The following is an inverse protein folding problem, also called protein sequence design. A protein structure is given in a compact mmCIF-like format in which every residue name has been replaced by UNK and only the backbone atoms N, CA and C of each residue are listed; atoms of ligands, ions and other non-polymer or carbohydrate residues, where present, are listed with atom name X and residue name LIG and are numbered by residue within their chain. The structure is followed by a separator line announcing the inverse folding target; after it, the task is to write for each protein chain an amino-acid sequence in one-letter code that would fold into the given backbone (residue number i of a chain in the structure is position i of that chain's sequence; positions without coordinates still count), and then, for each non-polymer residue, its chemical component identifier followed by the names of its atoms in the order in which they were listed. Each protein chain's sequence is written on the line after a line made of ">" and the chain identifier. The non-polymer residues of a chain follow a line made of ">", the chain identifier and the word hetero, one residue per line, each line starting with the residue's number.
data_IF_825457844612
#
_entry.id   IF_825457844612
#
_cell.length_a   1.000
_cell.length_b   1.000
_cell.length_c   1.000
_cell.angle_alpha   90.00
_cell.angle_beta   90.00
_cell.angle_gamma   90.00
#
_symmetry.space_group_name_H-M   'P 1'
#
loop_
_entity.id
_entity.type
_entity.pdbx_description
1 polymer ?
#
# COMPACT_ATOMS: atom_id res chain seq x y z
N UNK A 1 -23.51 2.61 -4.01
CA UNK A 1 -21.98 2.37 -4.23
C UNK A 1 -21.44 2.14 -2.62
N UNK A 2 -21.89 1.35 -1.57
CA UNK A 2 -21.37 1.51 -0.46
C UNK A 2 -19.29 1.47 -0.33
N UNK A 3 -19.07 2.29 -0.79
CA UNK A 3 -17.60 2.04 -0.77
C UNK A 3 -17.07 1.89 0.84
N UNK A 4 -16.37 1.61 0.64
CA UNK A 4 -15.77 0.59 2.27
C UNK A 4 -15.50 1.80 2.83
N UNK A 5 -15.61 2.27 4.13
CA UNK A 5 -14.64 3.48 4.80
C UNK A 5 -13.64 2.81 5.51
N UNK A 6 -13.15 2.18 4.95
CA UNK A 6 -11.67 1.09 5.27
C UNK A 6 -11.32 0.33 4.38
N UNK A 7 -9.91 0.95 4.27
CA UNK A 7 -9.02 0.31 2.91
C UNK A 7 -7.41 0.62 3.71
N UNK A 8 -7.07 -0.91 3.09
CA UNK A 8 -4.81 -1.26 3.65
C UNK A 8 -4.53 -0.23 2.19
N UNK A 9 -3.65 0.42 2.56
CA UNK A 9 -3.23 1.22 2.09
C UNK A 9 -1.53 0.62 1.47
N UNK A 10 -1.15 0.49 -0.01
CA UNK A 10 -0.20 -0.18 -0.62
C UNK A 10 1.13 1.28 -0.51
N UNK A 11 2.65 0.66 -0.39
CA UNK A 11 3.54 1.89 0.43
C UNK A 11 3.39 3.34 -1.64
N UNK A 12 3.26 2.61 -2.17
CA UNK A 12 3.71 3.64 -3.34
C UNK A 12 2.45 4.66 -3.36
N UNK A 13 1.60 4.63 -2.83
CA UNK A 13 0.59 5.67 -1.97
C UNK A 13 1.38 6.90 -0.92
N UNK A 14 2.60 6.18 -0.23
CA UNK A 14 2.89 6.75 0.50
C UNK A 14 4.06 7.79 -0.18
N UNK A 15 4.92 7.03 -1.16
CA UNK A 15 5.96 7.20 -1.62
C UNK A 15 5.58 8.43 -2.91
N UNK A 16 4.07 8.14 -3.59
CA UNK A 16 3.88 9.18 -4.37
C UNK A 16 3.21 10.49 -3.50
N UNK A 17 2.85 10.59 -2.72
CA UNK A 17 2.50 11.78 -1.74
C UNK A 17 3.57 12.45 -1.32
N UNK A 18 4.68 11.88 -1.16
CA UNK A 18 6.20 12.39 -0.70
C UNK A 18 6.58 13.28 -1.65
N UNK A 19 6.45 13.05 -3.02
CA UNK A 19 7.44 12.99 -3.98
C UNK A 19 6.34 14.29 -4.97
N UNK A 20 6.51 15.37 -4.73
CA UNK A 20 5.23 16.03 -5.65
C UNK A 20 5.44 15.67 -6.69
N UNK A 21 6.66 15.28 -8.03
CA UNK A 21 7.11 15.51 -8.74
C UNK A 21 6.34 14.33 -9.95
N UNK A 22 5.94 12.89 -8.93
CA UNK A 22 5.29 11.94 -9.10
C UNK A 22 4.30 11.89 -9.78
N UNK A 23 3.75 11.26 -11.22
CA UNK A 23 2.46 10.84 -11.99
C UNK A 23 1.41 10.57 -10.93
N UNK A 24 1.66 9.88 -9.95
CA UNK A 24 0.41 9.43 -8.87
C UNK A 24 0.77 10.57 -7.53
N UNK A 25 0.66 11.68 -7.35
CA UNK A 25 0.68 12.64 -6.36
C UNK A 25 -0.52 13.21 -6.06
N UNK A 26 -1.53 13.74 -7.08
CA UNK A 26 -2.37 14.22 -7.03
C UNK A 26 -3.26 13.16 -6.50
N UNK A 27 -3.50 11.71 -7.30
CA UNK A 27 -4.81 10.73 -6.57
C UNK A 27 -4.40 10.73 -5.17
N UNK A 28 -2.93 10.52 -4.44
CA UNK A 28 -2.19 10.11 -3.50
C UNK A 28 -3.03 11.23 -2.36
N UNK A 29 -2.56 12.54 -3.13
CA UNK A 29 -3.05 13.65 -2.13
C UNK A 29 -4.45 14.04 -1.78
N UNK A 30 -5.24 13.63 -2.73
CA UNK A 30 -6.88 13.14 -2.65
C UNK A 30 -7.21 12.58 -1.57
N UNK A 31 -6.65 11.02 -1.75
CA UNK A 31 -6.85 10.01 -0.59
C UNK A 31 -6.61 10.26 0.49
N UNK A 32 -5.08 11.22 0.86
CA UNK A 32 -4.77 12.14 2.31
C UNK A 32 -5.51 12.82 3.02
N UNK A 33 -6.00 13.47 2.06
CA UNK A 33 -7.24 14.51 2.45
C UNK A 33 -8.31 13.67 2.74
N UNK A 34 -9.16 12.63 1.90
CA UNK A 34 -10.16 12.00 2.56
C UNK A 34 -9.57 11.02 3.95
N UNK A 35 -8.87 11.00 3.72
CA UNK A 35 -7.88 10.11 5.55
C UNK A 35 -7.99 11.37 7.00
N UNK A 36 -7.63 12.45 6.16
CA UNK A 36 -7.82 13.44 7.22
C UNK A 36 -8.82 14.07 7.92
N UNK A 37 -10.23 14.12 6.35
CA UNK A 37 -11.20 14.01 6.97
C UNK A 37 -12.45 13.49 7.86
N UNK A 38 -11.76 11.92 7.88
CA UNK A 38 -12.09 10.58 8.21
C UNK A 38 -13.31 10.56 7.14
N UNK A 39 -13.20 10.78 6.07
CA UNK A 39 -14.24 9.76 5.05
C UNK A 39 -13.77 8.56 4.96
N UNK A 40 -12.18 8.04 5.25
CA UNK A 40 -11.65 6.84 5.03
C UNK A 40 -10.43 6.61 6.19
N UNK A 41 -10.64 5.25 7.03
CA UNK A 41 -9.82 4.83 7.62
C UNK A 41 -8.77 3.84 6.85
N UNK A 42 -7.39 4.45 7.47
CA UNK A 42 -6.77 4.04 6.82
C UNK A 42 -5.82 2.84 7.54
N UNK A 43 -5.25 1.51 6.80
CA UNK A 43 -4.35 1.23 7.12
C UNK A 43 -3.59 0.53 6.34
N UNK A 44 -2.59 0.07 7.54
CA UNK A 44 -1.25 -0.52 6.43
C UNK A 44 -1.12 -1.75 7.67
N UNK A 45 -0.25 -2.88 6.62
CA UNK A 45 0.66 -4.32 7.02
C UNK A 45 1.94 -3.48 7.47
N UNK A 46 2.34 -4.24 9.12
CA UNK A 46 3.31 -4.12 9.56
C UNK A 46 4.72 -4.08 8.55
N UNK A 47 5.01 -4.89 7.57
CA UNK A 47 5.55 -4.25 6.22
C UNK A 47 5.77 -3.27 5.63
N UNK A 48 5.23 -2.14 6.04
CA UNK A 48 4.82 -0.79 5.26
C UNK A 48 6.31 -0.12 5.31
N UNK A 49 6.31 0.14 5.95
CA UNK A 49 7.84 0.81 7.09
C UNK A 49 9.51 0.32 5.88
N UNK A 50 9.59 -0.71 5.85
CA UNK A 50 10.44 -1.50 5.25
C UNK A 50 10.18 -1.70 3.91
N UNK A 51 9.27 -1.95 3.46
CA UNK A 51 9.22 -1.50 1.67
C UNK A 51 9.11 -0.36 1.65
N UNK A 52 9.13 0.69 2.16
CA UNK A 52 9.84 2.12 2.04
C UNK A 52 10.94 2.36 1.70
N UNK A 53 11.45 1.62 2.59
CA UNK A 53 12.99 2.08 3.01
C UNK A 53 13.47 1.23 1.99
N UNK A 54 12.84 -0.18 1.12
CA UNK A 54 13.80 -0.89 0.77
C UNK A 54 13.72 0.15 -0.88
N UNK A 55 12.08 0.22 -1.20
CA UNK A 55 12.06 1.20 -2.04
C UNK A 55 12.80 2.48 -2.49
N UNK A 56 12.93 3.47 -1.40
CA UNK A 56 13.77 4.14 -1.78
C UNK A 56 15.22 4.01 -1.62
N UNK A 57 15.95 3.03 -0.89
CA UNK A 57 16.97 2.51 -0.53
C UNK A 57 17.94 2.44 -1.76
N UNK A 58 17.65 1.97 -3.03
CA UNK A 58 18.05 2.25 -4.17
C UNK A 58 18.40 3.07 -4.77
N UNK A 59 18.09 4.57 -4.52
CA UNK A 59 18.34 5.47 -4.85
C UNK A 59 19.41 6.79 -4.31
N UNK A 60 20.37 6.00 -3.63
CA UNK A 60 21.12 6.10 -2.59
C UNK A 60 20.99 7.10 -1.74
N UNK A 61 19.46 6.92 -0.92
CA UNK A 61 19.52 8.10 0.55
C UNK A 61 20.26 7.58 1.85
N UNK A 62 20.23 8.32 2.10
CA UNK A 62 21.04 8.58 3.86
C UNK A 62 20.01 8.07 4.66
N UNK A 63 20.66 7.63 5.91
CA UNK A 63 20.13 6.83 6.71
C UNK A 63 18.91 7.96 7.38
N UNK A 64 19.56 9.38 7.39
CA UNK A 64 18.87 10.57 7.64
C UNK A 64 17.87 10.89 7.22
N UNK A 65 17.62 10.81 5.93
CA UNK A 65 16.82 11.12 4.80
C UNK A 65 15.75 9.76 4.77
N UNK A 66 16.16 8.61 5.06
CA UNK A 66 15.08 7.67 5.47
C UNK A 66 14.23 8.00 6.82
N UNK A 67 15.33 8.62 7.71
CA UNK A 67 14.43 8.45 8.85
C UNK A 67 13.25 9.93 8.99
N UNK A 68 13.65 10.94 8.14
CA UNK A 68 12.64 12.00 8.04
C UNK A 68 11.84 11.81 6.71
N UNK A 69 11.94 11.15 6.35
CA UNK A 69 10.43 10.47 5.41
C UNK A 69 9.71 9.37 6.16
N UNK A 70 9.99 8.92 6.98
CA UNK A 70 9.72 8.11 7.77
C UNK A 70 8.52 8.97 9.31
N UNK A 71 9.19 9.93 9.29
CA UNK A 71 8.75 10.71 9.77
C UNK A 71 7.41 11.81 9.44
N UNK A 72 7.48 11.66 8.32
CA UNK A 72 6.66 12.31 7.12
C UNK A 72 5.45 11.60 6.97
N UNK A 73 5.55 10.28 6.86
CA UNK A 73 4.67 9.03 6.68
C UNK A 73 4.17 8.59 7.97
N UNK A 74 4.47 9.22 9.15
CA UNK A 74 3.91 9.22 10.29
C UNK A 74 2.73 10.45 10.79
N UNK A 75 2.90 11.19 9.94
CA UNK A 75 1.86 12.55 9.88
C UNK A 75 0.84 12.07 9.27
N UNK A 76 0.93 11.15 8.38
CA UNK A 76 -0.57 10.73 7.51
C UNK A 76 -1.09 9.82 8.86
N UNK A 77 -2.39 10.02 9.27
CA UNK A 77 -3.09 8.84 9.88
C UNK A 77 -3.13 7.74 9.54
N UNK A 78 -2.43 6.58 9.79
CA UNK A 78 -3.18 5.65 9.92
C UNK A 78 -2.50 4.05 10.85
N UNK A 79 -3.42 3.40 10.88
CA UNK A 79 -3.20 1.95 12.15
C UNK A 79 -2.77 0.90 10.90
N UNK A 80 -1.81 0.71 11.84
CA UNK A 80 -0.95 -0.84 11.51
C UNK A 80 -1.42 -1.98 12.08
N UNK A 81 -1.43 -3.11 10.88
CA UNK A 81 -2.24 -4.50 11.34
C UNK A 81 -0.67 -5.49 11.12
N UNK A 82 -0.78 -5.92 12.52
CA UNK A 82 0.75 -6.67 12.73
C UNK A 82 0.60 -8.19 11.46
N UNK A 83 1.66 -8.15 11.25
CA UNK A 83 2.07 -9.83 10.22
C UNK A 83 2.46 -10.82 11.01
N UNK A 84 1.45 -11.56 11.57
CA UNK A 84 1.61 -12.83 12.31
C UNK A 84 2.08 -14.32 11.41
N UNK A 85 2.28 -15.31 11.89
CA UNK A 85 3.25 -16.36 11.14
C UNK A 85 2.14 -17.06 10.36
N UNK A 86 0.51 -16.82 10.23
CA UNK A 86 0.03 -17.16 9.28
C UNK A 86 -0.45 -16.21 8.25
N UNK A 87 0.07 -15.53 8.31
CA UNK A 87 -0.03 -14.48 7.59
C UNK A 87 1.29 -14.16 6.63
N UNK A 88 2.29 -14.40 7.23
CA UNK A 88 3.78 -14.47 6.47
C UNK A 88 3.96 -16.36 5.92
N UNK A 89 3.00 -17.26 6.24
CA UNK A 89 3.10 -17.79 5.31
C UNK A 89 2.40 -17.91 4.05
N UNK A 90 1.25 -17.58 3.86
CA UNK A 90 0.18 -17.49 2.88
C UNK A 90 0.92 -16.23 1.91
N UNK A 91 1.62 -14.96 2.84
CA UNK A 91 2.43 -14.13 1.84
C UNK A 91 3.17 -14.97 1.11
N UNK A 92 3.74 -15.69 1.45
CA UNK A 92 4.85 -16.60 1.15
C UNK A 92 4.85 -17.36 -0.22
N UNK A 93 3.52 -17.79 0.06
CA UNK A 93 2.90 -19.13 -0.52
C UNK A 93 2.04 -18.09 -2.03
N UNK A 94 1.34 -17.15 -1.40
CA UNK A 94 0.90 -16.02 -2.73
C UNK A 94 2.51 -15.57 -3.51
N UNK A 95 3.43 -14.84 -2.70
CA UNK A 95 4.90 -14.86 -3.92
C UNK A 95 5.32 -16.10 -4.82
N UNK A 96 5.29 -17.13 -4.05
CA UNK A 96 6.05 -18.39 -4.32
C UNK A 96 5.21 -18.59 -5.98
N UNK A 97 3.68 -18.09 -5.85
CA UNK A 97 2.82 -18.45 -6.84
C UNK A 97 2.81 -17.38 -7.82
N UNK A 98 3.06 -15.97 -7.70
CA UNK A 98 2.86 -14.81 -8.42
C UNK A 98 4.11 -13.73 -8.57
N UNK A 99 4.98 -14.37 -7.74
CA UNK A 99 6.48 -13.50 -8.00
C UNK A 99 7.23 -13.29 -8.80
N UNK A 100 8.05 -12.54 -9.10
CA UNK A 100 8.99 -12.11 -9.90
C UNK A 100 9.21 -11.02 -10.70
N UNK A 101 10.08 -10.60 -11.53
CA UNK A 101 10.56 -9.25 -12.53
C UNK A 101 8.86 -9.18 -12.94
N UNK A 102 8.77 -8.03 -13.17
CA UNK A 102 7.16 -7.25 -13.07
C UNK A 102 6.08 -8.26 -13.19
N UNK A 103 6.18 -8.85 -12.03
CA UNK A 103 5.23 -9.58 -11.16
C UNK A 103 4.85 -8.92 -10.37
N UNK A 104 4.20 -10.08 -9.14
CA UNK A 104 4.21 -9.40 -7.88
C UNK A 104 5.12 -9.62 -7.20
N UNK A 105 5.73 -8.37 -6.12
CA UNK A 105 6.89 -7.77 -5.67
C UNK A 105 6.41 -8.79 -4.58
N UNK A 106 8.22 -8.97 -3.19
CA UNK A 106 7.88 -9.70 -1.91
C UNK A 106 7.15 -8.62 -1.47
N UNK A 107 7.23 -7.54 -0.79
CA UNK A 107 6.46 -6.71 0.14
C UNK A 107 5.16 -6.75 -0.40
N UNK A 108 4.46 -6.58 -1.91
CA UNK A 108 3.43 -6.50 -2.05
C UNK A 108 2.86 -7.78 -1.75
N UNK A 109 3.18 -9.01 -1.30
CA UNK A 109 2.47 -10.49 -0.99
C UNK A 109 2.02 -10.25 0.22
N UNK A 110 2.71 -9.63 1.17
CA UNK A 110 2.60 -9.00 2.56
C UNK A 110 1.60 -7.92 2.50
N UNK A 111 1.24 -7.10 1.80
CA UNK A 111 -0.19 -6.20 2.02
C UNK A 111 -1.02 -7.03 1.15
N UNK A 112 -1.20 -8.11 0.02
CA UNK A 112 -2.25 -8.42 -0.59
C UNK A 112 -2.82 -9.43 0.52
N UNK A 113 -2.26 -10.27 1.08
CA UNK A 113 -2.27 -11.24 2.27
C UNK A 113 -3.07 -10.56 3.41
N UNK A 114 -2.30 -9.74 3.53
CA UNK A 114 -2.53 -8.51 4.86
C UNK A 114 -4.47 -8.13 4.65
N UNK A 115 -4.63 -7.39 3.43
CA UNK A 115 -5.75 -7.13 3.33
C UNK A 115 -6.78 -8.24 3.24
N UNK A 116 -6.10 -9.50 2.51
CA UNK A 116 -7.55 -10.43 2.13
C UNK A 116 -7.94 -11.30 4.03
N UNK A 117 -6.62 -11.57 4.67
CA UNK A 117 -6.73 -11.67 6.53
C UNK A 117 -7.68 -11.28 6.94
N UNK A 118 -7.68 -9.50 6.77
CA UNK A 118 -9.20 -8.74 7.78
C UNK A 118 -9.97 -8.47 6.94
N UNK A 119 -9.84 -8.68 5.70
CA UNK A 119 -11.04 -8.61 5.13
C UNK A 119 -11.51 -6.92 4.36
N UNK A 120 -10.23 -6.28 4.57
CA UNK A 120 -10.42 -5.00 3.90
C UNK A 120 -9.81 -4.82 2.23
N UNK A 121 -10.28 -3.73 1.48
CA UNK A 121 -10.16 -3.73 0.09
C UNK A 121 -8.59 -3.03 0.44
N UNK A 122 -7.16 -3.71 -0.78
CA UNK A 122 -6.36 -2.89 -0.81
C UNK A 122 -6.07 -1.63 -1.94
N UNK A 123 -5.85 -0.69 -1.52
CA UNK A 123 -5.52 0.64 -2.41
C UNK A 123 -4.32 0.63 -3.08
N UNK A 124 -4.01 0.51 -4.22
CA UNK A 124 -2.66 0.82 -4.85
C UNK A 124 -2.72 1.06 -6.17
N UNK A 125 -1.31 1.34 -6.90
CA UNK A 125 -1.66 1.63 -8.24
C UNK A 125 -0.64 0.57 -8.73
N UNK A 126 0.13 -0.75 -8.19
CA UNK A 126 0.72 -1.57 -9.03
C UNK A 126 -0.18 -2.18 -10.24
N UNK A 127 0.12 -2.08 -11.17
CA UNK A 127 -0.95 -3.08 -12.38
C UNK A 127 -1.13 -4.53 -12.37
N UNK A 128 0.42 -5.25 -11.84
CA UNK A 128 -0.06 -6.92 -11.83
C UNK A 128 -1.18 -6.99 -10.76
N UNK A 129 -1.15 -6.26 -9.79
CA UNK A 129 -2.10 -6.40 -8.66
C UNK A 129 -3.60 -6.55 -8.99
N UNK A 130 -3.69 -5.21 -9.76
CA UNK A 130 -5.07 -4.70 -10.30
C UNK A 130 -5.32 -5.58 -11.16
N UNK A 131 -4.87 -6.35 -12.33
CA UNK A 131 -4.88 -6.90 -13.52
C UNK A 131 -5.00 -8.35 -12.99
N UNK A 132 -4.61 -9.09 -12.03
CA UNK A 132 -4.39 -10.37 -11.16
C UNK A 132 -5.20 -10.42 -10.09
N UNK A 133 -5.94 -9.32 -10.19
CA UNK A 133 -6.98 -9.28 -8.55
C UNK A 133 -7.65 -10.54 -8.43
N UNK A 134 -8.70 -10.99 -9.36
CA UNK A 134 -9.33 -12.33 -9.34
C UNK A 134 -8.59 -13.73 -9.22
N UNK A 135 -7.35 -13.47 -9.78
CA UNK A 135 -6.68 -14.98 -9.55
C UNK A 135 -5.82 -14.66 -8.32
N UNK A 136 -5.75 -13.86 -7.58
CA UNK A 136 -4.74 -13.38 -6.16
C UNK A 136 -6.18 -13.51 -5.17
N UNK A 137 -7.66 -13.46 -5.93
CA UNK A 137 -8.20 -13.37 -4.90
C UNK A 137 -8.63 -12.16 -3.72
N UNK A 138 -8.24 -10.74 -4.34
CA UNK A 138 -8.01 -9.70 -3.44
C UNK A 138 -8.83 -8.72 -4.01
N UNK A 139 -9.33 -8.08 -3.03
CA UNK A 139 -10.29 -6.64 -3.24
C UNK A 139 -9.73 -5.48 -3.68
N UNK A 140 -9.33 -4.75 -4.54
CA UNK A 140 -8.53 -3.75 -5.01
C UNK A 140 -9.19 -2.62 -5.77
N UNK A 141 -8.89 -1.67 -5.61
CA UNK A 141 -8.73 -0.57 -5.78
C UNK A 141 -7.82 0.57 -6.09
N UNK A 142 -8.06 0.58 -7.59
CA UNK A 142 -6.88 1.62 -8.31
C UNK A 142 -6.63 3.25 -7.74
N UNK A 143 -5.48 3.32 -7.07
CA UNK A 143 -5.19 4.24 -6.94
C UNK A 143 -5.88 5.43 -7.96
N UNK A 144 -5.63 5.56 -9.35
CA UNK A 144 -6.06 6.52 -9.75
C UNK A 144 -7.60 6.62 -10.24
N UNK A 145 -8.16 5.48 -9.74
CA UNK A 145 -9.60 6.09 -9.67
C UNK A 145 -10.12 7.03 -8.67
N UNK A 146 -9.13 6.94 -7.56
CA UNK A 146 -9.85 7.23 -6.35
C UNK A 146 -10.91 8.57 -6.21
N UNK A 147 -10.32 9.38 -7.10
CA UNK A 147 -11.27 10.78 -7.68
C UNK A 147 -13.12 10.76 -7.70
N UNK A 148 -13.34 9.28 -8.10
CA UNK A 148 -14.92 9.17 -8.42
C UNK A 148 -14.77 8.33 -7.11
N UNK A 149 -14.60 8.44 -6.11
CA UNK A 149 -14.72 7.71 -4.85
C UNK A 149 -15.19 8.03 -3.38
N UNK A 150 -14.38 9.21 -3.43
CA UNK A 150 -14.39 10.20 -2.22
C UNK A 150 -14.34 11.81 -2.26
#
# INVERSE_FOLDING_TARGET
>A
LNISRRALLDSDIFISYLFQEDELYEPSRNLVRAIARGDLIAYVSSELYDDIISALGGSGLSLSDAINILRDVSKIPHKVLPINLEIALQALELYRRHGGSRKLHYFDSFHVTTSKHYGIPLITSDKYIINNSESIEVNVIDLRKIESLY
#
